data_IF_495712724263
#
_entry.id   IF_495712724263
#
_cell.length_a   1.000
_cell.length_b   1.000
_cell.length_c   1.000
_cell.angle_alpha   90.00
_cell.angle_beta   90.00
_cell.angle_gamma   90.00
#
_symmetry.space_group_name_H-M   'P 1'
#
loop_
_entity.id
_entity.type
_entity.pdbx_description
1 polymer ?
#
# COMPACT_ATOMS: atom_id res chain seq x y z
N UNK A 1 5.00 9.77 11.81
CA UNK A 1 4.80 9.81 10.07
C UNK A 1 3.81 8.46 9.88
N UNK A 2 2.54 8.67 9.48
CA UNK A 2 1.96 7.31 9.10
C UNK A 2 2.57 6.71 7.94
N UNK A 3 2.50 5.54 8.01
CA UNK A 3 3.06 5.26 6.67
C UNK A 3 2.12 4.95 5.14
N UNK A 4 0.83 5.04 6.05
CA UNK A 4 -0.20 5.38 4.80
C UNK A 4 -0.04 6.33 4.43
N UNK A 5 0.24 7.56 4.87
CA UNK A 5 0.30 8.82 4.20
C UNK A 5 1.36 8.83 2.90
N UNK A 6 2.83 8.17 3.53
CA UNK A 6 3.17 8.45 2.12
C UNK A 6 3.08 7.58 1.50
N UNK A 7 2.41 6.75 1.31
CA UNK A 7 1.93 5.92 0.59
C UNK A 7 1.35 6.30 -0.18
N UNK A 8 0.21 7.20 -0.09
CA UNK A 8 -0.80 8.06 -0.30
C UNK A 8 0.00 9.03 -1.50
N UNK A 9 0.97 9.78 -0.87
CA UNK A 9 1.63 11.04 -1.20
C UNK A 9 2.46 10.26 -2.75
N UNK A 10 3.27 9.02 -2.58
CA UNK A 10 3.37 8.36 -3.45
C UNK A 10 2.66 7.97 -4.40
N UNK A 11 1.87 7.55 -4.37
CA UNK A 11 0.42 7.42 -4.92
C UNK A 11 0.16 8.84 -5.37
N UNK A 12 -0.40 9.66 -5.25
CA UNK A 12 -0.38 10.88 -5.78
C UNK A 12 0.30 11.44 -6.64
N UNK A 13 1.09 11.43 -6.35
CA UNK A 13 2.78 12.06 -6.91
C UNK A 13 2.67 11.15 -8.75
N UNK A 14 3.20 9.52 -8.64
CA UNK A 14 2.80 9.33 -9.30
C UNK A 14 1.58 9.30 -10.46
N UNK A 15 0.70 9.66 -9.78
CA UNK A 15 -0.81 9.87 -10.82
C UNK A 15 -0.43 10.99 -11.57
N UNK A 16 -0.23 12.32 -11.07
CA UNK A 16 0.10 13.37 -11.16
C UNK A 16 1.33 13.51 -12.38
N UNK A 17 2.31 12.42 -12.22
CA UNK A 17 3.31 12.52 -13.06
C UNK A 17 2.92 11.69 -14.76
N UNK A 18 1.55 11.03 -14.76
CA UNK A 18 0.86 10.49 -15.65
C UNK A 18 -0.62 11.18 -16.53
N UNK A 19 -0.63 12.34 -15.47
CA UNK A 19 -1.43 13.14 -16.16
C UNK A 19 -3.28 12.78 -15.61
N UNK A 20 -2.78 11.79 -14.57
CA UNK A 20 -4.42 11.09 -13.82
C UNK A 20 -4.40 12.26 -12.34
N UNK A 21 -5.99 12.61 -12.28
CA UNK A 21 -6.16 12.96 -11.21
C UNK A 21 -5.82 12.31 -9.24
N UNK A 22 -5.79 12.96 -8.34
CA UNK A 22 -5.10 12.83 -7.25
C UNK A 22 -6.92 12.08 -6.64
N UNK A 23 -6.88 10.85 -6.14
CA UNK A 23 -7.90 10.56 -5.09
C UNK A 23 -7.68 10.88 -4.00
N UNK A 24 -9.07 10.99 -3.78
CA UNK A 24 -9.09 11.60 -1.95
C UNK A 24 -8.58 10.40 -0.98
N UNK A 25 -7.73 10.99 -0.12
CA UNK A 25 -7.43 10.44 0.89
C UNK A 25 -8.46 9.50 1.60
N UNK A 26 -9.23 10.31 2.09
CA UNK A 26 -10.03 8.36 2.88
C UNK A 26 -10.65 7.67 2.03
N UNK A 27 -10.41 7.45 0.45
CA UNK A 27 -11.30 6.48 0.04
C UNK A 27 -10.07 5.76 -0.51
N UNK A 28 -9.02 6.47 -0.46
CA UNK A 28 -7.45 5.37 -0.54
C UNK A 28 -7.38 4.73 0.91
N UNK A 29 -7.81 5.44 2.05
CA UNK A 29 -7.83 4.47 3.48
C UNK A 29 -8.43 3.74 3.41
N UNK A 30 -9.58 3.30 3.30
CA UNK A 30 -10.56 2.95 2.99
C UNK A 30 -10.20 1.34 2.25
N UNK A 31 -9.52 1.67 1.30
CA UNK A 31 -9.11 0.43 0.45
C UNK A 31 -7.99 -0.12 0.93
N UNK A 32 -7.34 0.51 1.74
CA UNK A 32 -5.81 -0.40 2.19
C UNK A 32 -6.18 -1.13 3.00
N UNK A 33 -7.41 -0.51 3.66
CA UNK A 33 -7.67 -1.26 5.22
C UNK A 33 -8.88 -2.51 4.98
N UNK A 34 -9.07 -2.42 3.35
CA UNK A 34 -10.03 -3.60 3.33
C UNK A 34 -8.96 -4.39 2.36
N UNK A 35 -8.00 -4.14 1.78
CA UNK A 35 -6.79 -5.05 1.11
C UNK A 35 -5.81 -5.58 2.41
N UNK A 36 -5.73 -5.16 3.51
CA UNK A 36 -4.83 -5.58 4.39
C UNK A 36 -6.11 -6.57 5.47
N UNK A 37 -7.62 -5.89 5.42
CA UNK A 37 -8.23 -7.05 5.81
C UNK A 37 -8.18 -8.58 5.31
N UNK A 38 -8.27 -8.63 4.22
CA UNK A 38 -8.38 -9.30 2.74
C UNK A 38 -7.33 -10.40 3.44
N UNK A 39 -5.52 -9.69 3.21
CA UNK A 39 -4.39 -10.59 3.52
C UNK A 39 -4.69 -11.27 5.14
N UNK A 40 -4.97 -10.44 6.14
CA UNK A 40 -5.27 -10.44 7.26
C UNK A 40 -5.98 -12.47 7.50
N UNK A 41 -7.28 -12.04 6.63
CA UNK A 41 -8.22 -13.26 7.00
C UNK A 41 -7.22 -14.10 6.44
N UNK A 42 -6.86 -13.96 5.19
CA UNK A 42 -6.06 -15.45 4.64
C UNK A 42 -4.76 -15.88 5.60
N UNK A 43 -4.45 -15.68 6.71
CA UNK A 43 -3.34 -15.83 7.42
C UNK A 43 -2.15 -14.64 7.08
N UNK A 44 -2.18 -13.48 6.41
CA UNK A 44 -1.17 -12.91 6.46
C UNK A 44 -1.28 -11.86 7.11
N UNK A 45 -0.11 -11.66 8.41
CA UNK A 45 -0.94 -10.50 9.07
C UNK A 45 0.12 -8.94 8.07
N UNK A 46 1.41 -9.34 7.60
CA UNK A 46 1.51 -8.30 6.83
C UNK A 46 1.52 -7.85 5.49
N UNK A 47 1.53 -6.98 5.08
CA UNK A 47 0.99 -6.63 3.64
C UNK A 47 2.20 -5.41 2.82
N UNK A 48 2.95 -5.49 2.11
CA UNK A 48 3.83 -4.54 1.55
C UNK A 48 2.93 -4.17 0.22
N UNK A 49 2.87 -2.22 0.13
CA UNK A 49 1.91 -1.80 -0.72
C UNK A 49 3.22 -1.69 -1.70
N UNK A 50 3.15 -1.50 -3.06
CA UNK A 50 4.01 -0.70 -3.84
C UNK A 50 3.46 0.10 -5.27
N UNK A 51 3.96 1.57 -5.26
CA UNK A 51 3.66 2.22 -6.60
C UNK A 51 4.99 2.29 -7.70
N UNK A 52 4.20 1.94 -8.51
CA UNK A 52 5.14 2.16 -9.53
C UNK A 52 4.68 2.46 -11.00
N UNK A 53 4.88 3.48 -12.13
CA UNK A 53 5.29 4.22 -13.06
C UNK A 53 5.06 3.00 -14.49
N UNK A 54 4.66 2.38 -14.71
CA UNK A 54 4.46 1.79 -15.80
C UNK A 54 3.32 1.98 -17.41
N UNK A 55 4.55 2.44 -18.49
CA UNK A 55 3.60 2.55 -19.64
C UNK A 55 2.69 3.86 -19.20
N UNK A 56 3.54 5.27 -18.68
CA UNK A 56 2.00 5.68 -18.28
C UNK A 56 0.88 5.73 -18.12
N UNK A 57 1.29 4.81 -17.15
CA UNK A 57 -0.03 4.27 -16.30
C UNK A 57 0.54 3.97 -14.64
N UNK A 58 -0.54 4.27 -13.26
CA UNK A 58 0.31 3.76 -12.10
C UNK A 58 -0.29 2.99 -11.94
N UNK A 59 0.93 1.81 -11.55
CA UNK A 59 0.40 0.66 -11.09
C UNK A 59 1.02 0.23 -9.39
N UNK A 60 -0.55 0.05 -9.13
CA UNK A 60 -0.69 0.03 -7.31
C UNK A 60 -0.80 -1.46 -7.27
N UNK A 61 0.08 -2.33 -6.64
CA UNK A 61 0.66 -3.65 -5.93
C UNK A 61 0.67 -3.91 -4.54
N UNK A 62 -0.56 -4.77 -3.73
CA UNK A 62 -0.08 -5.04 -2.60
C UNK A 62 0.60 -6.94 -2.53
N UNK A 63 1.44 -6.84 -2.12
CA UNK A 63 1.55 -8.41 -1.87
C UNK A 63 2.13 -8.63 -0.24
N UNK A 64 1.20 -9.97 0.27
CA UNK A 64 1.48 -10.42 1.27
C UNK A 64 2.95 -10.78 1.54
N UNK A 65 3.37 -10.29 2.67
CA UNK A 65 4.58 -10.64 3.34
C UNK A 65 4.79 -11.91 4.38
N UNK A 66 4.66 -13.40 3.48
CA UNK A 66 4.64 -14.20 3.96
C UNK A 66 6.36 -14.72 4.99
N UNK A 67 5.92 -14.47 6.48
CA UNK A 67 7.09 -14.45 7.35
C UNK A 67 7.86 -13.47 7.99
N UNK A 68 6.80 -12.77 8.30
CA UNK A 68 7.15 -12.01 9.94
C UNK A 68 6.91 -12.36 11.07
N UNK A 69 6.99 -13.59 11.15
CA UNK A 69 7.72 -14.06 12.12
C UNK A 69 9.13 -14.50 11.56
N UNK A 70 10.07 -13.82 11.94
CA UNK A 70 10.43 -13.70 13.79
C UNK A 70 11.62 -12.81 13.26
N UNK A 71 11.89 -11.37 14.08
CA UNK A 71 12.61 -10.73 14.67
C UNK A 71 12.51 -9.57 15.69
N UNK A 72 11.56 -9.96 16.83
CA UNK A 72 11.47 -9.32 17.85
C UNK A 72 11.49 -10.58 19.28
N UNK A 73 12.68 -11.58 19.50
CA UNK A 73 12.81 -12.25 20.29
C UNK A 73 14.84 -11.54 21.14
N UNK A 74 14.10 -10.28 21.82
CA UNK A 74 15.08 -9.94 22.87
C UNK A 74 14.32 -8.70 23.61
N UNK A 75 14.17 -8.76 24.34
CA UNK A 75 14.73 -8.99 26.21
C UNK A 75 13.94 -9.76 27.12
#
# INVERSE_FOLDING_TARGET
MDKLQDLYESLAEARREVGEDAIPFHKFADLIKTQVGTFKKKGTPEVAFRVAVKHGKVAFTARAMKGAKDEDEEE
#
